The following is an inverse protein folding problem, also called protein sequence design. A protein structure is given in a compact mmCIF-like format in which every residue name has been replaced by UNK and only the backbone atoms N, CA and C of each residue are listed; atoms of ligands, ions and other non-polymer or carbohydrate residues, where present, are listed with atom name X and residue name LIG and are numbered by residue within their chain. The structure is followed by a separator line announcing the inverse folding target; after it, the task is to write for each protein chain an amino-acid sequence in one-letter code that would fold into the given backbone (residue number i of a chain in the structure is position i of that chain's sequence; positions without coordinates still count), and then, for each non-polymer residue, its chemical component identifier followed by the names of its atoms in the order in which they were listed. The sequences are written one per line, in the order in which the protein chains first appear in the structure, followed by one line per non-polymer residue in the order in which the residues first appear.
data_IF_251345464852
#
_entry.id   IF_251345464852
#
_cell.length_a   1.000
_cell.length_b   1.000
_cell.length_c   1.000
_cell.angle_alpha   90.00
_cell.angle_beta   90.00
_cell.angle_gamma   90.00
#
_symmetry.space_group_name_H-M   'P 1'
#
loop_
_entity.id
_entity.type
_entity.pdbx_description
1 polymer ?
#
# COMPACT_ATOMS: atom_id res chain seq x y z
N UNK A 1 40.76 -33.66 -8.76
CA UNK A 1 39.35 -33.16 -8.85
C UNK A 1 39.34 -31.88 -7.98
N UNK A 2 38.65 -30.88 -9.08
CA UNK A 2 39.01 -29.20 -8.75
C UNK A 2 37.58 -28.90 -9.25
N UNK A 3 36.50 -28.43 -8.62
CA UNK A 3 35.13 -27.95 -9.13
C UNK A 3 35.45 -26.30 -9.25
N UNK A 4 34.95 -25.93 -10.58
CA UNK A 4 34.69 -24.29 -10.62
C UNK A 4 33.60 -23.88 -9.73
N UNK A 5 34.32 -22.38 -9.17
CA UNK A 5 33.68 -22.14 -8.58
C UNK A 5 31.89 -21.35 -9.79
N UNK A 6 31.03 -21.22 -9.16
CA UNK A 6 30.10 -20.37 -10.38
C UNK A 6 30.42 -19.56 -9.55
N UNK A 7 30.65 -18.39 -10.57
CA UNK A 7 30.15 -17.08 -10.39
C UNK A 7 28.89 -16.86 -10.44
N UNK A 8 27.83 -16.91 -9.21
CA UNK A 8 26.31 -16.69 -9.36
C UNK A 8 26.22 -14.88 -9.40
N UNK A 9 25.91 -15.22 -10.97
CA UNK A 9 25.29 -14.01 -11.50
C UNK A 9 24.01 -13.35 -10.82
N UNK A 10 24.01 -12.23 -9.56
CA UNK A 10 23.04 -11.59 -9.59
C UNK A 10 22.60 -10.72 -11.05
N UNK A 11 21.72 -11.31 -11.38
CA UNK A 11 21.12 -10.37 -12.55
C UNK A 11 20.26 -9.18 -11.72
N UNK A 12 20.61 -8.08 -11.86
CA UNK A 12 20.14 -6.99 -12.02
C UNK A 12 19.31 -6.69 -12.70
N UNK A 13 18.11 -7.24 -12.96
CA UNK A 13 17.22 -6.82 -14.35
C UNK A 13 16.73 -4.99 -13.87
N UNK A 14 17.10 -4.47 -15.10
CA UNK A 14 16.59 -3.23 -15.00
C UNK A 14 15.25 -2.91 -14.75
N UNK A 15 15.21 -2.15 -13.20
CA UNK A 15 13.44 -2.17 -12.96
C UNK A 15 13.09 -0.99 -13.75
N UNK A 16 12.10 -0.81 -14.53
CA UNK A 16 11.48 0.41 -15.30
C UNK A 16 11.38 0.92 -13.76
N UNK A 17 11.34 2.46 -14.53
CA UNK A 17 10.38 3.49 -12.72
C UNK A 17 9.25 3.49 -13.04
N UNK A 18 8.21 2.42 -13.46
CA UNK A 18 7.01 2.16 -13.23
C UNK A 18 6.79 1.48 -11.71
N UNK A 19 7.83 0.17 -11.56
CA UNK A 19 7.97 -0.60 -10.63
C UNK A 19 7.82 0.05 -9.45
N UNK A 20 8.44 1.09 -9.09
CA UNK A 20 8.81 2.04 -7.78
C UNK A 20 7.44 2.48 -7.47
N UNK A 21 6.16 2.12 -8.08
CA UNK A 21 5.32 3.04 -7.67
C UNK A 21 4.24 1.78 -6.60
N UNK A 22 4.63 2.65 -5.17
CA UNK A 22 3.76 2.18 -4.02
C UNK A 22 2.31 2.15 -4.57
N UNK A 23 1.94 0.96 -4.72
CA UNK A 23 0.18 1.04 -4.81
C UNK A 23 -0.16 -0.46 -4.76
N UNK A 24 -1.76 -0.85 -4.85
CA UNK A 24 -1.80 -1.74 -4.20
C UNK A 24 -3.70 -1.83 -3.25
N UNK A 25 -3.89 -3.36 -3.37
CA UNK A 25 -5.67 -3.43 -2.76
C UNK A 25 -5.41 -3.50 -1.49
N UNK A 26 -5.59 -2.46 -0.88
CA UNK A 26 -6.50 -2.67 0.81
C UNK A 26 -8.03 -2.94 1.17
N UNK A 27 -7.67 -3.41 2.68
CA UNK A 27 -9.07 -2.86 3.22
C UNK A 27 -9.59 -1.54 3.65
N UNK A 28 -10.47 -0.76 3.14
CA UNK A 28 -10.44 0.38 4.14
C UNK A 28 -12.20 -0.04 4.56
N UNK A 29 -11.83 0.54 5.55
CA UNK A 29 -12.38 0.24 7.05
C UNK A 29 -13.39 1.81 7.47
N UNK A 30 -14.37 2.45 6.66
CA UNK A 30 -14.99 3.47 6.91
C UNK A 30 -16.08 3.64 7.90
N UNK A 31 -15.86 4.46 8.49
CA UNK A 31 -17.39 4.88 9.43
C UNK A 31 -18.30 5.52 8.74
N UNK A 32 -19.31 4.83 7.77
CA UNK A 32 -20.87 5.65 7.49
C UNK A 32 -21.52 6.10 8.48
N UNK A 33 -22.45 7.23 7.93
CA UNK A 33 -23.10 8.01 8.71
C UNK A 33 -24.17 6.77 9.76
N UNK A 34 -24.42 6.78 10.68
CA UNK A 34 -25.28 6.15 11.91
C UNK A 34 -24.85 5.02 12.59
N UNK A 35 -23.37 4.86 12.42
CA UNK A 35 -22.69 3.42 13.37
C UNK A 35 -22.52 2.32 12.80
N UNK A 36 -22.72 1.83 11.15
CA UNK A 36 -22.32 0.97 10.54
C UNK A 36 -21.03 1.33 9.81
N UNK A 37 -20.06 0.38 10.54
CA UNK A 37 -18.68 0.36 10.05
C UNK A 37 -18.86 -0.50 8.23
N UNK A 38 -18.35 -0.27 7.21
CA UNK A 38 -18.45 -1.08 5.86
C UNK A 38 -17.01 -1.00 5.62
N UNK A 39 -16.57 -2.31 5.17
CA UNK A 39 -15.22 -2.07 4.70
C UNK A 39 -15.14 -2.88 3.79
N UNK A 40 -14.61 -1.89 2.83
CA UNK A 40 -14.51 -2.09 1.05
C UNK A 40 -12.93 -2.41 0.84
N UNK A 41 -13.24 -3.06 -0.16
CA UNK A 41 -11.86 -3.22 -1.15
C UNK A 41 -11.56 -1.83 -2.31
N UNK A 42 -10.07 -1.55 -1.90
CA UNK A 42 -10.26 -0.73 -2.60
C UNK A 42 -8.62 -0.28 -3.01
N UNK A 43 -8.50 0.28 -4.57
CA UNK A 43 -7.34 0.61 -4.58
C UNK A 43 -6.37 1.62 -4.17
N UNK A 44 -5.18 1.31 -3.26
CA UNK A 44 -4.38 2.73 -3.10
C UNK A 44 -3.23 2.59 -3.94
N UNK A 45 -3.19 4.26 -4.14
CA UNK A 45 -1.89 4.50 -4.75
C UNK A 45 -1.19 5.71 -3.75
N UNK A 46 0.47 5.65 -3.67
CA UNK A 46 0.93 6.98 -2.54
C UNK A 46 1.36 7.37 -3.94
N UNK A 47 0.98 8.82 -3.98
CA UNK A 47 1.64 9.95 -4.66
C UNK A 47 3.09 10.27 -3.63
N UNK A 48 4.22 10.17 -4.65
CA UNK A 48 5.26 10.83 -3.97
C UNK A 48 5.74 12.00 -3.88
N UNK A 49 5.21 12.81 -4.53
CA UNK A 49 5.21 13.99 -4.81
C UNK A 49 4.84 14.88 -3.79
N UNK A 50 3.44 14.51 -3.91
CA UNK A 50 2.29 14.70 -2.59
C UNK A 50 2.52 14.58 -1.07
N UNK A 51 3.14 13.39 -0.93
CA UNK A 51 2.85 12.66 0.18
C UNK A 51 1.31 12.11 0.35
N UNK A 52 0.52 12.09 -0.24
CA UNK A 52 -0.96 11.72 -0.40
C UNK A 52 -0.98 10.61 -0.84
N UNK A 53 -1.76 9.64 0.07
CA UNK A 53 -1.95 8.28 -0.10
C UNK A 53 -3.32 9.17 -0.29
N UNK A 54 -4.00 8.06 -2.14
CA UNK A 54 -4.91 8.71 -2.70
C UNK A 54 -6.09 7.09 -2.83
N UNK A 55 -7.37 6.64 -2.36
CA UNK A 55 -7.69 5.70 -3.07
C UNK A 55 -8.81 5.80 -4.13
N UNK A 56 -9.23 4.98 -4.85
CA UNK A 56 -9.66 4.50 -6.06
C UNK A 56 -10.47 3.16 -6.11
N UNK A 57 -11.83 3.01 -6.59
CA UNK A 57 -12.31 1.95 -7.08
C UNK A 57 -11.48 1.20 -7.43
N UNK A 58 -10.98 1.14 -8.85
CA UNK A 58 -10.45 0.24 -9.52
C UNK A 58 -8.86 0.83 -9.83
N UNK A 59 -8.07 0.43 -10.17
CA UNK A 59 -6.77 0.60 -10.88
C UNK A 59 -7.06 1.52 -12.35
N UNK A 60 -7.58 1.47 -13.15
CA UNK A 60 -8.00 2.73 -13.76
C UNK A 60 -9.29 3.64 -14.05
N UNK A 61 -9.42 3.92 -12.50
CA UNK A 61 -10.21 4.91 -12.15
C UNK A 61 -9.38 6.01 -12.27
N UNK A 62 -9.98 7.64 -12.93
CA UNK A 62 -9.12 8.78 -13.20
C UNK A 62 -9.19 9.85 -12.09
N UNK A 63 -10.57 9.40 -10.90
CA UNK A 63 -10.64 10.07 -10.29
C UNK A 63 -10.44 9.22 -8.82
N UNK A 64 -9.57 9.89 -7.65
CA UNK A 64 -9.69 9.12 -6.80
C UNK A 64 -11.07 9.51 -5.50
N UNK A 65 -11.48 8.77 -4.93
CA UNK A 65 -12.80 8.46 -4.40
C UNK A 65 -12.45 9.58 -2.87
N UNK A 66 -11.07 9.68 -2.67
CA UNK A 66 -10.79 10.74 -1.68
C UNK A 66 -8.75 10.28 -1.28
N UNK A 67 -8.60 11.39 -0.62
CA UNK A 67 -7.31 11.17 -0.16
C UNK A 67 -6.96 11.56 1.32
N UNK A 68 -5.15 11.28 1.42
CA UNK A 68 -5.17 11.06 2.79
C UNK A 68 -3.94 11.68 2.58
N UNK A 69 -3.41 12.92 3.80
CA UNK A 69 -2.26 13.48 3.55
C UNK A 69 -1.08 12.66 4.78
N UNK A 70 -0.14 11.83 4.11
CA UNK A 70 0.70 11.20 4.92
C UNK A 70 1.69 11.44 5.52
N UNK A 71 1.69 13.10 5.63
CA UNK A 71 2.87 14.35 5.89
C UNK A 71 2.25 14.64 7.21
N UNK A 72 1.04 14.96 7.35
CA UNK A 72 0.58 15.43 8.48
C UNK A 72 -0.22 14.11 9.40
N UNK A 73 -0.37 12.76 9.36
CA UNK A 73 -0.78 11.87 9.73
C UNK A 73 0.60 11.03 10.56
N UNK A 74 -0.17 10.13 11.20
CA UNK A 74 0.53 9.28 12.61
C UNK A 74 0.04 8.16 11.93
N UNK A 75 0.95 7.19 12.16
CA UNK A 75 0.47 5.62 11.60
C UNK A 75 0.41 4.75 12.58
N UNK A 76 -0.78 4.25 13.27
CA UNK A 76 -0.77 3.19 14.19
C UNK A 76 -0.87 1.37 14.36
N UNK A 77 -0.48 0.57 14.81
CA UNK A 77 -0.58 -0.61 14.66
C UNK A 77 -0.42 -1.32 15.85
N UNK A 78 -1.32 -2.80 15.72
CA UNK A 78 -0.91 -3.52 17.31
C UNK A 78 -0.03 -4.71 16.42
N UNK A 79 0.76 -5.12 16.81
CA UNK A 79 1.96 -5.90 16.21
C UNK A 79 1.38 -7.03 17.15
N UNK A 80 0.71 -7.23 18.20
CA UNK A 80 0.32 -8.25 19.25
C UNK A 80 -0.94 -8.64 19.08
N UNK A 81 -1.27 -8.09 18.34
CA UNK A 81 -3.16 -8.48 17.47
C UNK A 81 -3.00 -9.62 16.61
N UNK A 82 -3.00 -10.74 17.01
CA UNK A 82 -3.00 -12.37 16.60
C UNK A 82 -4.30 -12.48 15.72
N UNK A 83 -5.46 -11.84 16.43
CA UNK A 83 -6.88 -11.87 15.38
C UNK A 83 -6.99 -11.03 14.96
N UNK A 84 -6.28 -10.03 14.10
CA UNK A 84 -6.23 -8.81 13.14
C UNK A 84 -4.96 -9.13 12.55
N UNK A 85 -3.86 -9.47 12.16
CA UNK A 85 -2.94 -9.24 11.52
C UNK A 85 -2.80 -8.22 10.28
N UNK A 86 -2.34 -7.22 9.99
CA UNK A 86 -2.58 -6.65 9.21
C UNK A 86 -3.16 -5.08 9.25
N UNK A 87 -4.03 -4.72 10.55
CA UNK A 87 -4.73 -3.66 10.60
C UNK A 87 -4.27 -2.80 11.12
N UNK A 88 -4.36 -1.47 10.66
CA UNK A 88 -3.47 -0.50 11.01
C UNK A 88 -4.46 0.81 11.00
N UNK A 89 -3.94 2.06 11.89
CA UNK A 89 -5.36 2.61 11.45
C UNK A 89 -4.06 3.97 10.99
N UNK A 90 -4.36 5.04 10.32
CA UNK A 90 -4.11 6.63 10.08
C UNK A 90 -4.73 7.74 10.08
N UNK A 91 -4.28 8.52 11.11
CA UNK A 91 -4.80 9.67 12.06
C UNK A 91 -3.73 10.80 11.69
#
# INVERSE_FOLDING_TARGET
MSVPCSDESAAQSPTDPEEQKLSGWLKLVSVGLGFRKTIKHVWFVYGEDTGKLYYYRQPQDLLPLGEIDLRTSSLTYDASNVDKPGLFEIR
#
